data_IF_531893326803
#
_entry.id   IF_531893326803
#
_cell.length_a   1.000
_cell.length_b   1.000
_cell.length_c   1.000
_cell.angle_alpha   90.00
_cell.angle_beta   90.00
_cell.angle_gamma   90.00
#
_symmetry.space_group_name_H-M   'P 1'
#
loop_
_entity.id
_entity.type
_entity.pdbx_description
1 polymer ?
#
# COMPACT_ATOMS: atom_id res chain seq x y z
N UNK A 1 1.42 -16.03 1.39
CA UNK A 1 0.54 -15.11 0.54
C UNK A 1 0.24 -13.78 0.52
N UNK A 2 0.11 -13.16 1.61
CA UNK A 2 -0.19 -11.24 1.11
C UNK A 2 1.43 -10.73 0.68
N UNK A 3 2.22 -11.17 0.95
CA UNK A 3 3.79 -10.70 0.81
C UNK A 3 3.79 -11.22 -0.59
N UNK A 4 3.93 -11.83 -0.86
CA UNK A 4 4.31 -12.51 -2.62
C UNK A 4 3.08 -12.07 -3.96
N UNK A 5 1.54 -11.53 -3.20
CA UNK A 5 1.07 -10.96 -3.78
C UNK A 5 1.52 -9.53 -4.49
N UNK A 6 1.73 -8.84 -3.11
CA UNK A 6 2.01 -7.28 -2.78
C UNK A 6 3.19 -7.03 -4.12
N UNK A 7 4.71 -8.00 -3.71
CA UNK A 7 5.45 -8.44 -4.78
C UNK A 7 5.27 -8.49 -6.27
N UNK A 8 4.29 -9.29 -6.30
CA UNK A 8 3.96 -9.63 -7.95
C UNK A 8 2.91 -8.56 -8.58
N UNK A 9 2.26 -7.74 -7.55
CA UNK A 9 1.53 -6.50 -8.00
C UNK A 9 2.59 -5.64 -8.25
N UNK A 10 3.50 -5.29 -7.41
CA UNK A 10 4.42 -3.77 -7.46
C UNK A 10 5.14 -4.33 -8.90
N UNK A 11 5.72 -5.69 -9.16
CA UNK A 11 7.27 -6.24 -10.43
C UNK A 11 5.52 -6.30 -11.32
N UNK A 12 4.72 -6.54 -11.57
CA UNK A 12 4.07 -6.30 -12.73
C UNK A 12 3.25 -5.02 -13.43
N UNK A 13 3.09 -4.39 -12.09
CA UNK A 13 2.09 -3.28 -12.55
C UNK A 13 2.77 -2.04 -12.24
N UNK A 14 3.57 -1.92 -11.35
CA UNK A 14 4.58 -0.73 -10.91
C UNK A 14 6.07 -0.54 -11.76
N UNK A 15 6.82 -1.37 -11.55
CA UNK A 15 7.85 -1.46 -12.12
C UNK A 15 8.18 -1.17 -13.61
N UNK A 16 7.65 -1.55 -14.26
CA UNK A 16 7.55 -1.46 -15.74
C UNK A 16 7.62 0.14 -16.27
N UNK A 17 7.01 0.79 -15.29
CA UNK A 17 6.68 2.65 -15.39
C UNK A 17 7.03 3.19 -14.45
N UNK A 18 8.09 2.51 -13.43
CA UNK A 18 8.34 3.53 -12.06
C UNK A 18 9.54 4.76 -12.68
N UNK A 19 10.31 4.33 -13.65
CA UNK A 19 11.30 5.19 -14.28
C UNK A 19 10.97 6.94 -14.62
N UNK A 20 9.51 6.21 -15.60
CA UNK A 20 8.95 6.98 -16.05
C UNK A 20 7.61 8.50 -15.56
N UNK A 21 7.24 7.50 -14.40
CA UNK A 21 6.75 8.31 -13.41
C UNK A 21 7.49 9.22 -12.53
N UNK A 22 8.30 8.75 -12.13
CA UNK A 22 9.25 9.33 -11.12
C UNK A 22 10.41 10.90 -12.30
N UNK A 23 10.19 10.38 -13.44
CA UNK A 23 10.65 11.48 -14.00
C UNK A 23 9.39 12.89 -14.24
N UNK A 24 8.53 12.05 -14.30
CA UNK A 24 7.29 12.90 -14.85
C UNK A 24 6.48 13.35 -13.63
N UNK A 25 7.16 13.27 -11.99
CA UNK A 25 6.19 13.34 -10.61
C UNK A 25 5.03 13.19 -10.74
N UNK A 26 4.58 11.54 -11.63
CA UNK A 26 3.27 11.80 -11.40
C UNK A 26 3.63 10.06 -10.41
N UNK A 27 2.05 9.99 -9.76
CA UNK A 27 1.45 9.17 -8.86
C UNK A 27 0.98 8.41 -9.77
N UNK A 28 0.70 6.57 -9.98
CA UNK A 28 -0.11 5.91 -10.36
C UNK A 28 -1.21 5.79 -9.61
N UNK A 29 -1.91 6.86 -10.09
CA UNK A 29 -3.69 6.50 -9.07
C UNK A 29 -4.57 5.56 -9.85
N UNK A 30 -4.18 4.57 -10.61
CA UNK A 30 -5.17 3.21 -11.02
C UNK A 30 -4.43 2.44 -10.17
N UNK A 31 -3.67 2.48 -9.25
CA UNK A 31 -2.84 1.12 -8.33
C UNK A 31 -4.11 1.28 -7.31
N UNK A 32 -4.69 2.33 -7.09
CA UNK A 32 -5.30 2.82 -5.36
C UNK A 32 -6.12 1.77 -5.33
N UNK A 33 -7.11 1.60 -6.65
CA UNK A 33 -7.89 0.48 -6.55
C UNK A 33 -7.74 -0.70 -5.88
N UNK A 34 -6.78 -1.52 -6.92
CA UNK A 34 -5.94 -2.25 -6.19
C UNK A 34 -5.13 -2.70 -4.68
N UNK A 35 -5.30 -1.60 -4.23
CA UNK A 35 -4.38 -1.34 -3.07
C UNK A 35 -5.57 -1.71 -1.73
N UNK A 36 -7.05 -1.24 -2.18
CA UNK A 36 -7.82 -0.95 -1.40
C UNK A 36 -8.82 -2.85 -1.88
N UNK A 37 -8.49 -3.27 -2.60
CA UNK A 37 -9.10 -4.60 -3.01
C UNK A 37 -8.20 -5.76 -2.43
N UNK A 38 -6.77 -5.27 -2.30
CA UNK A 38 -5.52 -6.15 -1.40
C UNK A 38 -6.03 -5.85 -0.10
N UNK A 39 -6.79 -5.32 0.43
CA UNK A 39 -7.02 -4.79 1.79
C UNK A 39 -5.99 -4.35 2.68
N UNK A 40 -4.97 -3.29 1.78
CA UNK A 40 -3.80 -2.76 2.17
C UNK A 40 -3.72 -1.71 2.75
N UNK A 41 -5.07 -0.42 2.70
CA UNK A 41 -5.46 0.68 3.22
C UNK A 41 -5.90 0.69 4.43
N UNK A 42 -5.08 1.33 5.61
CA UNK A 42 -6.09 0.36 6.99
C UNK A 42 -5.66 -0.97 7.49
N UNK A 43 -4.59 -1.46 6.48
CA UNK A 43 -4.39 -2.73 6.66
C UNK A 43 -4.32 -3.58 8.35
N UNK A 44 -3.89 -2.59 9.42
CA UNK A 44 -4.27 -3.22 10.76
C UNK A 44 -5.38 -2.98 11.68
N UNK A 45 -5.92 -2.11 10.86
CA UNK A 45 -7.37 -1.61 11.33
C UNK A 45 -8.25 -2.75 11.31
N UNK A 46 -9.08 -2.82 12.21
CA UNK A 46 -10.35 -3.66 12.50
C UNK A 46 -11.69 -3.33 12.14
N UNK A 47 -12.41 -3.63 12.19
CA UNK A 47 -14.23 -3.24 11.15
C UNK A 47 -14.17 -2.55 10.06
N UNK A 48 -14.68 -1.99 9.59
CA UNK A 48 -14.77 -0.75 8.51
C UNK A 48 -14.29 -1.50 7.52
N UNK A 49 -14.98 -3.10 7.10
CA UNK A 49 -14.04 -3.42 6.02
C UNK A 49 -12.59 -3.32 5.75
N UNK A 50 -11.91 -3.24 7.02
CA UNK A 50 -10.35 -3.05 7.14
C UNK A 50 -9.85 -4.66 7.41
N UNK A 51 -8.83 -4.65 6.89
CA UNK A 51 -8.13 -6.35 6.86
C UNK A 51 -7.82 -6.77 7.99
N UNK A 52 -7.83 -5.70 8.96
CA UNK A 52 -7.30 -6.35 10.33
C UNK A 52 -5.92 -7.16 10.62
N UNK A 53 -5.14 -6.81 9.78
CA UNK A 53 -3.71 -7.76 9.67
C UNK A 53 -2.97 -7.22 10.75
N UNK A 54 -2.13 -8.39 11.37
CA UNK A 54 -0.93 -8.10 12.34
C UNK A 54 0.29 -6.74 11.71
N UNK A 55 0.72 -6.79 12.99
CA UNK A 55 1.73 -5.85 12.37
C UNK A 55 2.77 -6.80 11.60
N UNK A 56 2.97 -7.59 11.83
CA UNK A 56 4.27 -8.22 10.95
C UNK A 56 3.93 -8.38 9.89
N UNK A 57 2.66 -8.65 9.57
CA UNK A 57 1.90 -8.66 8.47
C UNK A 57 1.88 -7.03 7.78
N UNK A 58 1.58 -6.53 7.95
CA UNK A 58 1.51 -4.71 7.59
C UNK A 58 2.75 -4.61 7.34
N UNK A 59 4.28 -4.83 8.48
CA UNK A 59 5.57 -4.77 7.57
C UNK A 59 5.62 -4.93 7.08
N UNK A 60 5.51 -6.63 6.51
CA UNK A 60 5.60 -6.93 5.29
C UNK A 60 4.91 -6.46 4.19
N UNK A 61 4.22 -6.17 3.95
CA UNK A 61 3.50 -5.07 2.89
C UNK A 61 4.14 -3.88 2.57
N UNK A 62 4.67 -2.69 3.24
CA UNK A 62 4.92 -2.32 3.79
C UNK A 62 6.52 -2.28 2.78
N UNK A 63 7.31 -3.33 2.96
CA UNK A 63 8.59 -3.73 2.52
C UNK A 63 8.08 -3.96 1.33
N UNK A 64 6.99 -4.94 0.89
CA UNK A 64 7.46 -5.00 -0.90
C UNK A 64 6.86 -4.04 -1.15
N UNK A 65 6.06 -3.07 -0.92
CA UNK A 65 5.29 -1.84 -1.44
C UNK A 65 7.12 -0.74 -1.69
N UNK A 66 7.71 -0.92 -1.12
CA UNK A 66 9.17 0.01 -0.93
C UNK A 66 10.31 -0.53 -1.59
N UNK A 67 9.93 -1.95 -2.11
CA UNK A 67 10.86 -2.45 -3.17
C UNK A 67 10.21 -2.24 -4.79
N UNK A 68 8.81 -1.44 -4.78
CA UNK A 68 8.64 -0.64 -6.20
C UNK A 68 9.00 0.76 -5.82
N UNK A 69 9.18 1.58 -4.96
CA UNK A 69 9.16 2.90 -4.29
C UNK A 69 8.45 3.35 -3.56
N UNK A 70 9.27 4.20 -2.45
CA UNK A 70 9.31 5.03 -1.31
C UNK A 70 7.54 5.94 -1.07
N UNK A 71 7.54 6.04 -2.41
CA UNK A 71 6.34 7.14 -2.60
C UNK A 71 4.94 5.88 -2.44
N UNK A 72 4.84 4.71 -2.77
CA UNK A 72 3.87 4.19 -2.67
C UNK A 72 3.63 3.49 -1.33
N UNK A 73 4.69 3.16 -0.66
CA UNK A 73 4.65 2.70 1.15
C UNK A 73 4.16 4.01 2.06
N UNK A 74 4.56 5.02 0.75
CA UNK A 74 4.30 6.88 1.62
C UNK A 74 2.76 6.41 1.65
N UNK A 75 2.38 6.87 0.69
CA UNK A 75 0.88 6.70 0.35
C UNK A 75 0.12 5.68 0.85
N UNK A 76 -0.09 4.24 1.09
CA UNK A 76 -0.33 3.32 2.13
C UNK A 76 -0.36 3.76 3.58
N UNK A 77 1.16 4.41 4.03
CA UNK A 77 1.16 4.80 5.26
C UNK A 77 0.40 5.91 5.66
N UNK A 78 0.23 6.92 4.76
CA UNK A 78 -0.64 8.26 5.33
C UNK A 78 -1.73 7.45 5.24
N UNK A 79 -2.26 6.92 4.33
CA UNK A 79 -3.99 6.59 4.44
C UNK A 79 -4.30 5.86 5.61
N UNK A 80 -3.47 4.70 5.74
CA UNK A 80 -3.67 3.47 6.74
C UNK A 80 -3.54 4.24 8.41
N UNK A 81 -2.39 4.83 8.66
CA UNK A 81 -1.31 4.98 9.66
C UNK A 81 -1.70 6.33 10.21
N UNK A 82 -1.78 7.24 9.58
CA UNK A 82 -2.13 8.13 10.24
C UNK A 82 -3.54 8.98 9.95
N UNK A 83 -3.91 8.90 8.59
CA UNK A 83 -5.45 9.57 8.41
C UNK A 83 -6.39 8.39 9.30
N UNK A 84 -6.60 7.43 8.18
CA UNK A 84 -7.51 6.13 8.55
C UNK A 84 -7.67 5.85 10.69
N UNK A 85 -6.26 5.69 11.05
CA UNK A 85 -5.79 5.55 12.38
C UNK A 85 -6.12 6.62 13.20
N UNK A 86 -6.16 7.88 12.97
CA UNK A 86 -6.64 9.06 13.75
C UNK A 86 -8.02 9.15 13.91
N UNK A 87 -8.63 8.51 12.74
CA UNK A 87 -10.28 8.34 12.66
C UNK A 87 -10.85 7.40 13.43
N UNK A 88 -10.11 6.54 13.06
CA UNK A 88 -10.47 5.15 14.36
C UNK A 88 -10.47 5.30 15.39
N UNK A 89 -8.95 5.68 15.97
CA UNK A 89 -8.74 5.95 17.64
C UNK A 89 -9.23 7.06 18.24
N UNK A 90 -10.00 8.22 17.82
CA UNK A 90 -10.57 8.87 18.21
C UNK A 90 -11.57 9.88 17.76
#
# INVERSE_FOLDING_TARGET
MIRGAVRRLVRERYLPRAGELFEKEEFPKDLIGEFAEMGLLGASLKGYGCAGMSAVQYGLILQELEYGDSGLRSFVSVQGSLAMYAIHAY
#
